data_IF_859199139530
#
_entry.id   IF_859199139530
#
_cell.length_a   1.000
_cell.length_b   1.000
_cell.length_c   1.000
_cell.angle_alpha   90.00
_cell.angle_beta   90.00
_cell.angle_gamma   90.00
#
_symmetry.space_group_name_H-M   'P 1'
#
loop_
_entity.id
_entity.type
_entity.pdbx_description
1 polymer ?
#
# COMPACT_ATOMS: atom_id res chain seq x y z
N UNK A 1 47.94 26.58 47.09
CA UNK A 1 47.90 25.45 47.30
C UNK A 1 47.08 24.12 46.50
N UNK A 2 47.86 23.67 45.54
CA UNK A 2 47.71 22.69 44.30
C UNK A 2 47.21 21.36 44.96
N UNK A 3 45.61 20.60 44.66
CA UNK A 3 45.30 19.77 44.69
C UNK A 3 44.60 19.17 43.51
N UNK A 4 45.74 17.87 42.65
CA UNK A 4 45.29 17.89 41.64
C UNK A 4 44.19 16.57 42.05
N UNK A 5 43.29 16.60 41.61
CA UNK A 5 42.21 15.49 41.26
C UNK A 5 42.35 15.18 39.79
N UNK A 6 43.57 13.53 39.35
CA UNK A 6 43.28 12.85 38.21
C UNK A 6 42.69 11.83 38.46
N UNK A 7 41.20 11.82 37.93
CA UNK A 7 40.24 10.76 37.56
C UNK A 7 40.71 10.68 36.30
N UNK A 8 40.49 9.55 35.89
CA UNK A 8 40.58 8.85 34.93
C UNK A 8 39.25 8.45 33.87
N UNK A 9 39.12 9.76 32.80
CA UNK A 9 38.38 9.58 31.45
C UNK A 9 38.87 8.32 30.97
N UNK A 10 38.35 7.06 31.15
CA UNK A 10 38.14 6.19 30.35
C UNK A 10 37.63 6.48 28.55
N UNK A 11 38.41 6.36 27.54
CA UNK A 11 38.14 6.51 26.50
C UNK A 11 37.43 5.57 25.76
N UNK A 12 36.98 4.52 26.34
CA UNK A 12 36.56 3.53 25.44
C UNK A 12 34.94 3.49 25.08
N UNK A 13 34.25 4.19 25.50
CA UNK A 13 32.54 4.49 25.55
C UNK A 13 32.73 4.97 24.45
N UNK A 14 33.22 6.08 23.76
CA UNK A 14 32.84 6.93 22.83
C UNK A 14 32.74 6.63 20.98
N UNK A 15 33.18 5.40 21.07
CA UNK A 15 33.21 4.95 19.99
C UNK A 15 32.36 3.77 19.44
N UNK A 16 31.30 3.33 20.12
CA UNK A 16 30.31 2.29 19.90
C UNK A 16 28.86 2.91 19.14
N UNK A 17 28.92 3.89 18.99
CA UNK A 17 27.26 4.55 18.89
C UNK A 17 27.06 5.04 17.17
N UNK A 18 28.32 4.77 16.93
CA UNK A 18 28.35 5.28 15.03
C UNK A 18 28.20 4.21 14.03
N UNK A 19 28.67 3.29 14.67
CA UNK A 19 27.93 1.53 13.80
C UNK A 19 26.85 0.80 13.90
N UNK A 20 25.42 1.07 14.52
CA UNK A 20 24.51 0.54 14.34
C UNK A 20 23.18 0.77 13.84
N UNK A 21 23.87 2.13 12.72
CA UNK A 21 22.73 2.69 11.89
C UNK A 21 23.09 1.66 10.41
N UNK A 22 23.98 0.98 9.88
CA UNK A 22 23.98 -0.39 8.84
C UNK A 22 23.56 -1.31 8.96
N UNK A 23 22.88 -2.21 10.78
CA UNK A 23 22.54 -3.47 10.38
C UNK A 23 21.02 -3.52 10.67
N UNK A 24 20.21 -2.86 10.40
CA UNK A 24 18.95 -2.70 10.31
C UNK A 24 18.01 -2.65 9.08
N UNK A 25 17.79 -3.84 8.37
CA UNK A 25 18.06 -4.03 7.42
C UNK A 25 17.01 -5.19 6.45
N UNK A 26 16.76 -6.74 7.50
CA UNK A 26 16.68 -7.55 7.47
C UNK A 26 15.34 -8.45 7.73
N UNK A 27 14.60 -7.54 8.20
CA UNK A 27 13.31 -7.62 8.55
C UNK A 27 12.23 -6.71 7.65
N UNK A 28 12.85 -6.55 6.69
CA UNK A 28 11.54 -5.23 5.99
C UNK A 28 10.88 -6.67 4.74
N UNK A 29 11.24 -7.68 4.63
CA UNK A 29 10.79 -8.61 3.44
C UNK A 29 9.10 -8.93 3.95
N UNK A 30 8.73 -8.73 5.03
CA UNK A 30 7.12 -9.43 5.08
C UNK A 30 6.28 -8.08 4.53
N UNK A 31 6.52 -6.80 4.94
CA UNK A 31 5.80 -5.84 4.72
C UNK A 31 6.26 -5.49 3.11
N UNK A 32 7.06 -5.17 2.49
CA UNK A 32 7.54 -5.55 0.78
C UNK A 32 6.61 -6.27 0.07
N UNK A 33 6.60 -7.87 0.70
CA UNK A 33 5.27 -8.70 0.19
C UNK A 33 4.35 -8.46 -0.27
N UNK A 34 3.58 -7.83 1.32
CA UNK A 34 2.26 -7.16 1.54
C UNK A 34 2.15 -6.59 0.40
N UNK A 35 2.83 -5.50 0.78
CA UNK A 35 2.83 -4.27 -0.29
C UNK A 35 2.94 -4.23 -1.39
N UNK A 36 3.64 -5.09 -2.17
CA UNK A 36 3.79 -5.25 -3.57
C UNK A 36 2.60 -6.21 -4.37
N UNK A 37 1.90 -7.04 -3.44
CA UNK A 37 0.93 -7.90 -3.70
C UNK A 37 -0.36 -7.01 -3.65
N UNK A 38 -0.21 -5.79 -2.94
CA UNK A 38 -1.69 -5.23 -3.06
C UNK A 38 -1.67 -4.54 -4.64
N UNK A 39 0.06 -4.16 -4.96
CA UNK A 39 0.18 -3.17 -6.09
C UNK A 39 -0.40 -3.91 -6.88
N UNK A 40 -0.35 -5.32 -7.49
CA UNK A 40 -0.48 -5.85 -8.43
C UNK A 40 -2.10 -6.25 -8.69
N UNK A 41 -2.33 -6.25 -7.38
CA UNK A 41 -4.07 -6.59 -7.61
C UNK A 41 -4.94 -5.01 -7.97
N UNK A 42 -3.99 -3.85 -7.18
CA UNK A 42 -4.76 -2.85 -8.11
C UNK A 42 -4.29 -2.45 -9.50
N UNK A 43 -3.30 -3.07 -9.96
CA UNK A 43 -3.55 -2.87 -11.80
C UNK A 43 -4.66 -3.51 -12.75
N UNK A 44 -4.72 -4.81 -11.74
CA UNK A 44 -5.58 -5.62 -12.45
C UNK A 44 -6.63 -5.10 -12.42
N UNK A 45 -7.29 -4.44 -11.37
CA UNK A 45 -8.40 -3.93 -10.73
C UNK A 45 -8.80 -2.70 -11.76
N UNK A 46 -7.90 -1.73 -11.86
CA UNK A 46 -8.01 -0.70 -13.16
C UNK A 46 -8.28 -1.43 -14.21
N UNK A 47 -7.37 -2.18 -14.85
CA UNK A 47 -8.08 -2.81 -16.08
C UNK A 47 -9.04 -3.34 -16.60
N UNK A 48 -9.60 -3.97 -15.88
CA UNK A 48 -10.40 -4.73 -15.22
C UNK A 48 -12.24 -3.56 -15.25
N UNK A 49 -11.76 -2.82 -14.82
CA UNK A 49 -12.61 -1.25 -14.82
C UNK A 49 -12.89 -0.82 -16.03
N UNK A 50 -11.68 -0.73 -16.96
CA UNK A 50 -11.47 0.01 -18.31
C UNK A 50 -12.86 -0.55 -19.27
N UNK A 51 -13.51 0.10 -20.21
CA UNK A 51 -14.55 0.04 -20.51
C UNK A 51 -15.58 -0.66 -19.88
N UNK A 52 -16.21 -0.56 -18.68
CA UNK A 52 -17.23 -0.71 -17.83
C UNK A 52 -17.40 0.79 -16.86
N UNK A 53 -16.00 1.81 -17.40
CA UNK A 53 -16.28 2.97 -16.63
C UNK A 53 -15.56 4.13 -17.83
N UNK A 54 -16.55 5.07 -17.93
CA UNK A 54 -15.61 6.16 -19.00
C UNK A 54 -14.42 6.53 -18.65
N UNK A 55 -13.66 5.82 -18.12
CA UNK A 55 -11.53 5.95 -18.05
C UNK A 55 -10.83 5.38 -18.83
N UNK A 56 -9.89 5.53 -18.78
CA UNK A 56 -8.82 4.77 -19.12
C UNK A 56 -8.13 4.68 -18.47
N UNK A 57 -7.72 3.05 -17.90
CA UNK A 57 -6.40 2.58 -16.90
C UNK A 57 -5.88 3.74 -15.93
N UNK A 58 -4.88 4.57 -16.68
CA UNK A 58 -4.37 5.47 -15.87
C UNK A 58 -5.06 6.36 -15.38
N UNK A 59 -5.62 6.57 -15.59
CA UNK A 59 -7.46 7.78 -15.37
C UNK A 59 -8.44 7.34 -13.89
N UNK A 60 -7.90 5.81 -13.60
CA UNK A 60 -8.78 5.33 -13.10
C UNK A 60 -7.80 4.93 -11.53
N UNK A 61 -8.68 5.33 -10.76
CA UNK A 61 -8.31 5.08 -9.09
C UNK A 61 -8.48 4.38 -8.24
N UNK A 62 -8.12 2.79 -7.87
CA UNK A 62 -8.55 2.15 -7.09
C UNK A 62 -8.43 2.35 -5.48
N UNK A 63 -10.27 3.02 -4.63
CA UNK A 63 -9.59 3.41 -3.38
C UNK A 63 -10.14 2.01 -2.40
N UNK A 64 -10.72 1.31 -2.54
CA UNK A 64 -11.17 -0.47 -1.83
C UNK A 64 -11.42 -1.08 -2.96
N UNK A 65 -11.11 -2.40 -2.32
CA UNK A 65 -11.51 -3.73 -3.06
C UNK A 65 -11.43 -4.73 -1.90
N UNK A 66 -12.25 -5.92 -2.41
CA UNK A 66 -12.51 -7.01 -1.48
C UNK A 66 -12.80 -7.98 -2.08
N UNK A 67 -11.81 -8.84 -2.59
CA UNK A 67 -11.81 -9.95 -3.98
C UNK A 67 -11.86 -11.26 -2.85
N UNK A 68 -12.62 -12.19 -3.00
CA UNK A 68 -12.60 -13.54 -2.54
C UNK A 68 -11.47 -14.20 -3.43
N UNK A 69 -10.49 -14.94 -2.61
CA UNK A 69 -9.29 -15.60 -3.14
C UNK A 69 -9.38 -17.28 -3.69
N UNK A 70 -11.07 -17.53 -3.17
CA UNK A 70 -11.36 -19.12 -3.53
C UNK A 70 -11.75 -18.51 -5.10
N UNK A 71 -13.00 -18.29 -4.76
CA UNK A 71 -13.41 -18.09 -6.37
C UNK A 71 -13.34 -16.53 -7.00
N UNK A 72 -12.98 -16.18 -6.61
CA UNK A 72 -12.18 -14.80 -7.37
C UNK A 72 -13.67 -13.44 -7.39
N UNK A 73 -14.71 -13.93 -6.60
CA UNK A 73 -15.94 -12.96 -6.24
C UNK A 73 -15.43 -11.50 -5.93
N UNK A 74 -15.98 -10.82 -5.79
CA UNK A 74 -15.98 -9.50 -5.10
C UNK A 74 -16.21 -8.22 -5.64
N UNK A 75 -15.79 -7.21 -5.11
CA UNK A 75 -16.16 -5.84 -5.35
C UNK A 75 -14.91 -5.29 -5.28
N UNK A 76 -14.92 -3.69 -5.79
CA UNK A 76 -13.94 -2.66 -5.62
C UNK A 76 -14.27 -1.17 -5.90
N UNK A 77 -13.76 -0.60 -5.72
CA UNK A 77 -14.39 1.29 -5.73
C UNK A 77 -13.17 1.72 -6.12
N UNK A 78 -13.47 2.15 -7.80
CA UNK A 78 -13.13 3.17 -8.85
C UNK A 78 -13.74 4.32 -8.94
N UNK A 79 -12.57 5.20 -8.92
CA UNK A 79 -12.77 6.61 -9.06
C UNK A 79 -12.05 6.96 -10.49
N UNK A 80 -12.70 7.74 -11.11
CA UNK A 80 -12.86 8.92 -12.78
C UNK A 80 -13.28 9.71 -12.73
N UNK A 81 -12.41 10.34 -12.96
CA UNK A 81 -12.78 12.19 -13.41
C UNK A 81 -13.56 12.36 -12.46
N UNK A 82 -13.65 12.72 -10.56
CA UNK A 82 -14.28 12.85 -9.91
C UNK A 82 -16.08 12.32 -9.74
N UNK A 83 -15.81 11.12 -10.38
CA UNK A 83 -17.00 9.96 -10.19
C UNK A 83 -16.45 8.99 -9.36
N UNK A 84 -17.52 8.38 -8.48
CA UNK A 84 -17.27 7.20 -7.36
C UNK A 84 -17.90 6.23 -8.41
N UNK A 85 -17.48 4.86 -8.68
CA UNK A 85 -17.78 3.44 -9.20
C UNK A 85 -17.92 2.57 -8.09
N UNK A 86 -19.25 1.87 -8.35
CA UNK A 86 -18.61 0.37 -7.34
C UNK A 86 -18.61 -0.77 -8.60
N UNK A 87 -17.77 -1.31 -8.33
CA UNK A 87 -17.34 -2.23 -9.18
C UNK A 87 -17.37 -3.27 -8.98
N UNK A 88 -18.04 -4.75 -9.33
CA UNK A 88 -18.43 -6.12 -8.85
C UNK A 88 -18.23 -7.27 -9.92
N UNK A 89 -17.70 -8.34 -9.51
CA UNK A 89 -17.59 -9.30 -10.10
C UNK A 89 -18.54 -10.64 -9.18
N UNK A 90 -18.93 -11.64 -9.55
CA UNK A 90 -19.46 -12.54 -8.88
C UNK A 90 -18.71 -14.23 -9.59
N UNK A 91 -17.23 -13.92 -9.89
CA UNK A 91 -16.15 -15.00 -9.92
C UNK A 91 -14.90 -14.69 -11.06
N UNK A 92 -14.09 -15.19 -10.81
CA UNK A 92 -12.71 -14.79 -11.34
C UNK A 92 -12.63 -14.53 -13.10
N UNK A 93 -13.61 -15.54 -13.83
CA UNK A 93 -14.29 -15.47 -15.07
C UNK A 93 -14.98 -15.16 -15.80
N UNK A 94 -16.09 -14.43 -14.65
CA UNK A 94 -17.32 -13.63 -14.69
C UNK A 94 -16.86 -12.12 -15.18
N UNK A 95 -18.05 -11.37 -15.71
CA UNK A 95 -18.01 -9.92 -16.55
C UNK A 95 -18.01 -9.11 -15.19
N UNK A 96 -17.38 -7.79 -15.77
CA UNK A 96 -17.21 -6.99 -14.37
C UNK A 96 -18.82 -6.02 -14.73
N UNK A 97 -19.16 -5.81 -13.55
CA UNK A 97 -20.04 -4.47 -13.52
C UNK A 97 -19.85 -3.28 -12.94
N UNK A 98 -19.74 -2.38 -13.47
CA UNK A 98 -19.42 -1.23 -12.59
C UNK A 98 -20.62 -0.22 -12.95
N UNK A 99 -21.42 0.08 -11.49
CA UNK A 99 -22.48 1.41 -11.54
C UNK A 99 -21.96 2.70 -10.61
N UNK A 100 -22.40 3.77 -11.28
CA UNK A 100 -21.83 5.21 -9.87
C UNK A 100 -22.59 4.83 -8.80
N UNK A 101 -22.00 5.43 -7.94
CA UNK A 101 -22.77 5.88 -6.65
C UNK A 101 -22.57 6.93 -6.25
N UNK A 102 -23.95 7.91 -6.74
CA UNK A 102 -23.96 8.96 -6.15
C UNK A 102 -23.73 9.56 -5.02
N UNK A 103 -22.64 10.70 -4.58
CA UNK A 103 -22.70 11.13 -3.26
C UNK A 103 -23.80 11.87 -3.07
N UNK A 104 -23.91 11.10 -1.45
CA UNK A 104 -25.03 11.22 -1.08
C UNK A 104 -25.24 12.76 -1.10
N UNK A 105 -26.43 13.14 -1.59
CA UNK A 105 -26.81 14.56 -1.89
C UNK A 105 -26.70 15.69 -0.52
N UNK A 106 -26.07 16.56 -0.42
CA UNK A 106 -25.92 17.50 0.46
C UNK A 106 -26.87 18.65 1.07
#
# INVERSE_FOLDING_TARGET
>A
MKIRFRSKINPLLVVATVVIFWLGCSTVSKVEQAQQKSVEQMEILKEQSVGKIPCRTNEIEISEFNINKADGSGYWTAFCQGNTYKCVRSGKDEDVHCVPIDKPET
#
